data_IF_889498420668
#
_entry.id   IF_889498420668
#
_cell.length_a   1.000
_cell.length_b   1.000
_cell.length_c   1.000
_cell.angle_alpha   90.00
_cell.angle_beta   90.00
_cell.angle_gamma   90.00
#
_symmetry.space_group_name_H-M   'P 1'
#
loop_
_entity.id
_entity.type
_entity.pdbx_description
1 polymer ?
#
# COMPACT_ATOMS: atom_id res chain seq x y z
N UNK A 1 -31.95 2.90 -19.45
CA UNK A 1 -31.87 2.87 -17.54
C UNK A 1 -31.37 1.69 -16.91
N UNK A 2 -30.25 0.91 -17.15
CA UNK A 2 -30.07 0.41 -16.69
C UNK A 2 -29.13 0.29 -15.59
N UNK A 3 -28.54 1.76 -15.35
CA UNK A 3 -27.20 2.72 -14.41
C UNK A 3 -27.44 2.84 -13.00
N UNK A 4 -28.96 2.64 -12.85
CA UNK A 4 -28.85 3.25 -11.64
C UNK A 4 -28.25 2.40 -10.30
N UNK A 5 -28.35 1.19 -10.32
CA UNK A 5 -28.09 -0.03 -9.68
C UNK A 5 -26.96 -0.15 -8.64
N UNK A 6 -25.66 0.11 -10.06
CA UNK A 6 -24.46 0.30 -9.29
C UNK A 6 -23.82 1.28 -8.73
N UNK A 7 -24.54 2.39 -8.60
CA UNK A 7 -23.28 3.97 -7.77
C UNK A 7 -23.68 3.36 -6.57
N UNK A 8 -24.48 3.12 -5.77
CA UNK A 8 -24.19 3.46 -4.14
C UNK A 8 -23.00 2.06 -3.96
N UNK A 9 -23.29 0.32 -4.29
CA UNK A 9 -22.18 -0.26 -4.53
C UNK A 9 -20.81 0.43 -4.69
N UNK A 10 -20.67 0.98 -5.81
CA UNK A 10 -19.17 1.47 -6.12
C UNK A 10 -18.81 2.41 -4.97
N UNK A 11 -19.75 3.36 -4.81
CA UNK A 11 -19.38 4.60 -3.60
C UNK A 11 -19.37 4.24 -2.40
N UNK A 12 -19.61 2.94 -1.87
CA UNK A 12 -19.17 2.22 -1.40
C UNK A 12 -18.11 1.53 -1.25
N UNK A 13 -17.49 0.93 -2.50
CA UNK A 13 -16.27 0.53 -2.48
C UNK A 13 -15.08 1.57 -2.53
N UNK A 14 -15.63 2.86 -3.11
CA UNK A 14 -14.07 3.81 -2.91
C UNK A 14 -13.97 4.40 -1.72
N UNK A 15 -15.11 4.43 -0.86
CA UNK A 15 -14.88 4.00 0.80
C UNK A 15 -13.85 3.68 0.86
N UNK A 16 -13.98 2.14 1.17
CA UNK A 16 -13.40 1.33 1.03
C UNK A 16 -11.22 1.20 0.77
N UNK A 17 -11.19 1.74 -0.66
CA UNK A 17 -9.93 2.23 -1.22
C UNK A 17 -9.51 3.61 -0.29
N UNK A 18 -10.34 4.18 -0.27
CA UNK A 18 -10.06 5.39 0.99
C UNK A 18 -9.39 5.25 1.97
N UNK A 19 -10.15 4.24 3.21
CA UNK A 19 -10.09 3.79 3.98
C UNK A 19 -8.59 2.82 4.50
N UNK A 20 -8.70 1.84 3.27
CA UNK A 20 -7.39 1.09 3.36
C UNK A 20 -6.02 2.23 2.76
N UNK A 21 -6.13 3.24 1.98
CA UNK A 21 -5.07 3.85 1.73
C UNK A 21 -4.50 4.49 3.34
N UNK A 22 -5.55 5.35 4.10
CA UNK A 22 -5.15 5.73 5.06
C UNK A 22 -4.42 5.06 6.21
N UNK A 23 -4.92 3.80 5.93
CA UNK A 23 -4.82 2.37 7.34
C UNK A 23 -3.15 2.46 6.98
N UNK A 24 -2.60 1.75 5.25
CA UNK A 24 -1.49 1.51 4.97
C UNK A 24 -0.40 2.64 4.72
N UNK A 25 -0.98 4.12 4.67
CA UNK A 25 0.03 4.74 4.92
C UNK A 25 0.11 5.71 6.20
N UNK A 26 -0.13 5.52 6.73
CA UNK A 26 0.33 5.34 8.47
C UNK A 26 1.34 4.54 9.17
N UNK A 27 1.49 3.03 8.58
CA UNK A 27 2.43 2.41 8.58
C UNK A 27 4.01 2.82 8.57
N UNK A 28 4.36 4.30 7.85
CA UNK A 28 5.55 4.79 8.33
C UNK A 28 5.78 5.39 9.27
N UNK A 29 4.78 6.16 9.42
CA UNK A 29 4.76 7.28 10.94
C UNK A 29 5.00 6.35 11.83
N UNK A 30 3.97 5.36 12.29
CA UNK A 30 3.97 4.04 13.54
C UNK A 30 5.42 3.53 13.89
N UNK A 31 6.31 3.13 12.51
CA UNK A 31 7.28 2.86 12.67
C UNK A 31 8.20 3.37 13.54
N UNK A 32 8.61 4.70 13.02
CA UNK A 32 8.81 6.08 13.44
C UNK A 32 8.36 5.76 15.30
N UNK A 33 7.48 6.00 15.28
CA UNK A 33 6.91 6.59 16.82
C UNK A 33 7.15 4.83 17.76
N UNK A 34 6.94 3.83 16.87
CA UNK A 34 7.62 2.61 18.00
C UNK A 34 9.17 2.39 18.06
N UNK A 35 10.01 3.47 17.14
CA UNK A 35 11.64 3.23 17.05
C UNK A 35 11.61 3.90 18.60
N UNK A 36 11.05 4.94 19.14
CA UNK A 36 11.39 6.59 20.31
C UNK A 36 10.30 5.37 21.38
N UNK A 37 8.80 5.09 21.20
CA UNK A 37 8.27 4.19 22.44
C UNK A 37 9.13 3.32 23.05
N UNK A 38 9.35 1.80 21.96
CA UNK A 38 10.26 0.86 22.34
C UNK A 38 11.35 1.09 22.51
N UNK A 39 12.24 1.74 21.94
CA UNK A 39 13.65 2.31 21.73
C UNK A 39 14.71 1.60 21.02
N UNK A 40 13.73 1.16 19.89
CA UNK A 40 14.34 0.20 18.83
C UNK A 40 15.27 1.37 17.88
N UNK A 41 16.31 0.44 17.17
CA UNK A 41 16.88 0.67 16.40
C UNK A 41 16.09 0.33 14.85
N UNK A 42 16.65 0.96 13.77
CA UNK A 42 16.28 0.85 12.60
C UNK A 42 16.01 -0.64 12.03
N UNK A 43 17.25 -1.71 12.09
CA UNK A 43 16.96 -2.75 12.21
C UNK A 43 15.72 -3.48 12.86
N UNK A 44 15.35 -3.06 13.68
CA UNK A 44 14.64 -3.87 14.52
C UNK A 44 13.26 -3.24 14.35
N UNK A 45 12.98 -2.21 14.17
CA UNK A 45 11.76 -1.92 13.58
C UNK A 45 11.83 -1.96 12.11
N UNK A 46 12.18 -2.16 11.37
CA UNK A 46 11.64 -3.07 10.16
C UNK A 46 11.16 -4.06 10.24
N UNK A 47 10.58 -5.20 11.70
CA UNK A 47 10.12 -6.53 11.68
C UNK A 47 8.63 -5.58 11.34
N UNK A 48 7.79 -4.28 11.88
CA UNK A 48 7.20 -4.10 11.59
C UNK A 48 6.72 -4.19 10.56
N UNK A 49 7.49 -3.57 9.71
CA UNK A 49 7.04 -3.57 7.86
C UNK A 49 6.35 -5.19 7.10
N UNK A 50 7.82 -5.48 8.02
CA UNK A 50 8.08 -7.20 7.51
C UNK A 50 6.75 -8.18 8.21
N UNK A 51 6.16 -7.99 9.24
CA UNK A 51 5.10 -8.22 10.12
C UNK A 51 3.51 -8.22 8.81
N UNK A 52 3.59 -6.59 8.25
CA UNK A 52 2.57 -6.28 7.53
C UNK A 52 2.60 -7.00 6.54
N UNK A 53 3.68 -7.11 5.47
CA UNK A 53 3.55 -7.69 4.25
C UNK A 53 3.75 -9.02 4.40
N UNK A 54 4.13 -9.78 5.45
CA UNK A 54 3.83 -11.03 5.50
C UNK A 54 2.32 -11.60 5.56
N UNK A 55 1.76 -10.67 5.73
CA UNK A 55 0.09 -10.63 6.29
C UNK A 55 -0.56 -10.70 5.12
N UNK A 56 -0.03 -10.42 3.57
CA UNK A 56 -0.10 -9.68 2.43
C UNK A 56 0.34 -11.41 1.71
N UNK A 57 1.23 -11.79 1.84
CA UNK A 57 1.56 -13.07 1.47
C UNK A 57 1.49 -14.45 1.81
N UNK A 58 0.86 -14.53 3.29
CA UNK A 58 0.31 -15.42 3.78
C UNK A 58 -1.05 -15.67 3.95
N UNK A 59 -2.00 -14.63 3.82
CA UNK A 59 -3.62 -14.64 3.97
C UNK A 59 -4.37 -14.53 2.68
N UNK A 60 -4.10 -14.21 1.64
CA UNK A 60 -4.55 -13.95 0.48
C UNK A 60 -5.35 -15.50 -0.23
N UNK A 61 -4.48 -16.42 0.04
CA UNK A 61 -4.88 -18.26 -0.49
C UNK A 61 -6.35 -18.16 0.47
N UNK A 62 -5.69 -18.46 1.84
CA UNK A 62 -7.17 -18.39 2.90
C UNK A 62 -8.30 -17.56 3.12
N UNK A 63 -7.91 -16.29 2.31
CA UNK A 63 -9.45 -15.09 2.08
C UNK A 63 -9.94 -15.64 1.02
N UNK A 64 -9.43 -15.93 -0.06
CA UNK A 64 -10.34 -16.28 -1.40
C UNK A 64 -10.78 -17.72 -1.10
N UNK A 65 -10.50 -18.74 -0.29
CA UNK A 65 -11.35 -20.04 0.29
C UNK A 65 -12.47 -19.59 1.08
N UNK A 66 -12.34 -18.43 2.26
CA UNK A 66 -13.42 -17.90 2.36
C UNK A 66 -14.74 -17.50 1.57
N UNK A 67 -14.25 -16.14 0.85
CA UNK A 67 -14.77 -15.70 0.05
C UNK A 67 -15.73 -16.57 -1.44
N UNK A 68 -14.86 -17.37 -1.48
CA UNK A 68 -15.44 -19.04 -2.47
C UNK A 68 -16.87 -19.69 -1.47
N UNK A 69 -16.45 -19.75 -0.04
CA UNK A 69 -17.40 -20.57 1.04
C UNK A 69 -19.04 -19.46 1.16
N UNK A 70 -18.01 -18.33 0.94
CA UNK A 70 -19.19 -16.71 1.83
C UNK A 70 -19.89 -16.17 0.64
N UNK A 71 -18.83 -15.45 0.61
CA UNK A 71 -19.11 -13.83 -0.78
C UNK A 71 -17.86 -12.58 -0.37
N UNK A 72 -18.22 -11.72 -1.35
CA UNK A 72 -17.18 -11.04 -1.77
C UNK A 72 -18.16 -10.06 -0.10
N UNK A 73 -19.62 -9.61 -0.23
CA UNK A 73 -19.77 -9.00 0.88
C UNK A 73 -18.62 -9.43 2.19
N UNK A 74 -19.32 -10.85 2.16
CA UNK A 74 -18.96 -11.30 3.36
C UNK A 74 -17.26 -11.63 4.14
N UNK A 75 -16.30 -11.41 2.81
CA UNK A 75 -15.14 -11.22 2.84
C UNK A 75 -14.54 -9.27 3.30
N UNK A 76 -15.57 -8.43 2.83
CA UNK A 76 -15.40 -7.10 3.03
C UNK A 76 -15.45 -7.00 4.70
N UNK A 77 -16.75 -7.13 4.89
CA UNK A 77 -17.40 -6.99 6.08
C UNK A 77 -16.42 -8.04 7.25
N UNK A 78 -16.01 -8.82 7.52
CA UNK A 78 -15.27 -9.46 7.94
C UNK A 78 -13.23 -8.83 8.40
N UNK A 79 -13.17 -8.67 7.12
CA UNK A 79 -11.64 -7.70 6.92
C UNK A 79 -11.79 -6.42 7.43
N UNK A 80 -12.54 -5.63 7.24
CA UNK A 80 -13.52 -4.40 8.35
C UNK A 80 -13.16 -4.37 9.52
N UNK A 81 -14.03 -5.56 10.05
CA UNK A 81 -14.40 -5.73 11.91
C UNK A 81 -12.65 -6.49 12.02
N UNK A 82 -12.37 -7.24 11.40
CA UNK A 82 -10.77 -7.68 11.60
C UNK A 82 -9.82 -6.80 11.71
N UNK A 83 -9.87 -5.64 10.72
CA UNK A 83 -8.96 -4.24 10.79
C UNK A 83 -9.24 -3.93 12.00
N UNK A 84 -10.90 -3.26 11.93
CA UNK A 84 -10.87 -2.32 13.09
C UNK A 84 -10.79 -3.07 14.85
N UNK A 85 -10.82 -4.45 14.99
CA UNK A 85 -10.38 -5.29 16.00
C UNK A 85 -8.81 -5.02 15.86
N UNK A 86 -7.62 -4.97 14.98
CA UNK A 86 -6.41 -4.60 15.09
C UNK A 86 -5.84 -3.45 15.91
N UNK A 87 -6.88 -2.19 14.96
CA UNK A 87 -6.55 -0.80 15.43
C UNK A 87 -7.15 -1.03 17.42
N UNK A 88 -8.58 -1.27 17.09
CA UNK A 88 -8.84 -1.11 19.26
C UNK A 88 -7.83 -2.07 19.59
N UNK A 89 -7.04 -2.97 19.76
CA UNK A 89 -5.55 -3.74 20.70
C UNK A 89 -5.06 -2.82 20.96
N UNK A 90 -4.85 -1.24 20.07
CA UNK A 90 -3.54 -0.60 20.34
C UNK A 90 -3.41 -0.45 21.97
N UNK A 91 -5.14 0.10 22.52
CA UNK A 91 -5.03 0.20 24.09
C UNK A 91 -4.21 -0.80 24.85
N UNK A 92 -4.89 -2.24 25.16
CA UNK A 92 -3.93 -2.96 25.98
C UNK A 92 -2.53 -3.19 25.62
N UNK A 93 -2.07 -3.09 23.84
CA UNK A 93 -0.86 -2.93 23.57
C UNK A 93 0.09 -1.96 24.17
N UNK A 94 -0.31 -0.35 24.42
CA UNK A 94 0.33 0.65 25.04
C UNK A 94 0.31 0.37 26.60
N UNK A 95 -0.55 -0.65 26.95
CA UNK A 95 -0.50 -1.06 28.44
C UNK A 95 0.61 -2.19 28.71
N UNK A 96 1.12 -3.09 27.54
CA UNK A 96 1.66 -3.99 27.81
C UNK A 96 3.41 -2.98 27.43
N UNK A 97 3.01 -2.09 26.75
CA UNK A 97 4.75 -1.91 26.23
C UNK A 97 5.31 -2.65 25.78
N UNK A 98 5.05 -3.96 25.36
CA UNK A 98 5.69 -4.74 24.66
C UNK A 98 5.58 -4.85 23.02
N UNK A 99 7.05 -4.86 22.20
CA UNK A 99 6.89 -4.54 20.97
C UNK A 99 6.54 -5.90 19.99
N UNK A 100 6.55 -7.13 20.67
CA UNK A 100 6.16 -7.99 19.79
C UNK A 100 4.40 -7.92 19.63
N UNK A 101 3.47 -7.25 20.99
CA UNK A 101 2.07 -7.10 20.88
C UNK A 101 1.77 -6.58 19.54
N UNK A 102 3.13 -4.99 19.15
CA UNK A 102 2.31 -4.01 18.17
C UNK A 102 2.51 -4.69 16.82
N UNK A 103 3.51 -5.76 16.71
CA UNK A 103 3.84 -6.63 15.87
C UNK A 103 2.12 -7.92 15.17
N UNK A 104 1.77 -8.28 16.61
CA UNK A 104 0.65 -9.13 16.33
C UNK A 104 -0.16 -7.91 15.26
N UNK A 105 -0.35 -7.17 16.19
CA UNK A 105 -1.71 -6.12 15.71
C UNK A 105 -1.47 -4.93 14.03
N UNK A 106 -0.67 -5.24 13.88
CA UNK A 106 -0.13 -5.04 12.35
C UNK A 106 -0.52 -6.33 11.73
N UNK A 107 -0.17 -7.59 11.99
CA UNK A 107 -0.06 -8.70 10.95
C UNK A 107 -1.66 -8.53 11.01
N UNK A 108 -2.83 -8.62 12.00
CA UNK A 108 -4.07 -8.49 12.15
C UNK A 108 -4.47 -7.19 11.71
N UNK A 109 -4.53 -5.85 11.23
CA UNK A 109 -4.65 -5.08 10.50
C UNK A 109 -4.30 -5.69 9.43
N UNK A 110 -2.92 -5.63 8.91
CA UNK A 110 -2.77 -6.04 7.62
C UNK A 110 -3.48 -7.35 6.86
N UNK A 111 -3.80 -8.23 7.69
CA UNK A 111 -4.76 -9.03 7.23
C UNK A 111 -6.10 -8.41 7.02
N UNK A 112 -6.83 -7.81 7.64
CA UNK A 112 -8.10 -7.35 7.61
C UNK A 112 -8.13 -6.02 6.04
N UNK A 113 -7.00 -5.77 5.92
CA UNK A 113 -7.01 -4.73 4.92
C UNK A 113 -6.28 -6.27 3.51
N UNK A 114 -5.72 -7.15 3.58
CA UNK A 114 -5.40 -7.59 2.34
C UNK A 114 -6.93 -8.72 2.29
N UNK A 115 -8.09 -8.68 3.49
CA UNK A 115 -9.08 -8.99 3.05
C UNK A 115 -9.86 -8.18 1.86
N UNK A 116 -9.96 -6.71 2.29
CA UNK A 116 -10.52 -5.64 1.64
C UNK A 116 -10.03 -5.80 0.00
N UNK A 117 -8.56 -6.04 -0.23
CA UNK A 117 -8.07 -5.82 -1.47
C UNK A 117 -8.10 -6.83 -2.11
N UNK A 118 -8.24 -8.17 -1.27
CA UNK A 118 -8.60 -9.53 -2.15
C UNK A 118 -10.31 -9.64 -2.65
N UNK A 119 -11.44 -8.65 -1.79
CA UNK A 119 -12.32 -8.90 -2.06
C UNK A 119 -12.62 -7.50 -3.19
N UNK A 120 -12.16 -6.11 -2.74
CA UNK A 120 -13.05 -5.11 -3.36
C UNK A 120 -12.45 -5.02 -4.82
N UNK A 121 -11.20 -5.64 -5.36
CA UNK A 121 -10.52 -5.25 -6.67
C UNK A 121 -11.45 -6.47 -7.72
N UNK A 122 -11.30 -7.53 -7.42
CA UNK A 122 -12.46 -8.31 -8.49
C UNK A 122 -13.87 -8.35 -8.45
N UNK A 123 -14.75 -7.30 -7.06
CA UNK A 123 -15.22 -6.91 -7.15
C UNK A 123 -15.82 -5.89 -8.15
N UNK A 124 -14.96 -4.62 -7.80
CA UNK A 124 -14.87 -3.64 -8.66
C UNK A 124 -15.09 -4.00 -10.46
N UNK A 125 -14.26 -4.80 -10.40
CA UNK A 125 -13.81 -5.35 -12.22
C UNK A 125 -15.32 -6.16 -12.50
N UNK A 126 -16.06 -6.88 -11.94
CA UNK A 126 -16.79 -7.71 -11.61
C UNK A 126 -18.51 -7.29 -12.10
N UNK A 127 -18.41 -5.53 -11.61
CA UNK A 127 -19.53 -4.59 -11.76
C UNK A 127 -20.05 -4.09 -12.93
N UNK A 128 -20.75 -4.45 -13.44
CA UNK A 128 -20.64 -3.96 -15.19
C UNK A 128 -20.18 -4.42 -16.55
N UNK A 129 -19.90 -3.58 -17.21
CA UNK A 129 -19.20 -4.09 -18.41
C UNK A 129 -18.16 -4.35 -18.21
N UNK A 130 -17.11 -5.61 -18.92
CA UNK A 130 -15.86 -6.26 -18.64
C UNK A 130 -14.89 -5.31 -19.44
N UNK A 131 -15.39 -4.75 -20.62
CA UNK A 131 -14.57 -3.78 -21.24
C UNK A 131 -14.13 -2.49 -20.84
N UNK A 132 -14.80 -1.76 -19.49
CA UNK A 132 -14.32 -0.70 -18.60
C UNK A 132 -14.24 -1.08 -17.16
N UNK A 133 -14.00 -2.74 -16.98
CA UNK A 133 -13.25 -3.03 -16.20
C UNK A 133 -11.99 -2.06 -15.14
N UNK A 134 -11.27 -1.96 -16.48
CA UNK A 134 -9.96 -1.43 -16.01
C UNK A 134 -10.11 -0.33 -15.62
N UNK A 135 -11.00 0.56 -16.23
CA UNK A 135 -11.19 1.89 -16.47
C UNK A 135 -12.08 1.81 -14.76
N UNK A 136 -12.99 1.28 -14.18
CA UNK A 136 -13.56 1.23 -13.20
C UNK A 136 -12.53 1.06 -11.48
N UNK A 137 -11.88 0.08 -12.26
CA UNK A 137 -10.69 -0.17 -11.03
C UNK A 137 -9.82 0.83 -10.69
N UNK A 138 -9.21 1.69 -11.67
CA UNK A 138 -8.65 2.64 -11.61
C UNK A 138 -9.45 3.85 -11.16
N UNK A 139 -10.74 4.48 -11.51
CA UNK A 139 -11.07 4.98 -10.31
C UNK A 139 -11.29 4.80 -8.99
N UNK A 140 -11.37 3.65 -8.64
CA UNK A 140 -11.89 2.97 -7.49
C UNK A 140 -10.31 3.20 -6.94
N UNK A 141 -9.08 3.19 -7.52
CA UNK A 141 -7.90 3.58 -6.95
C UNK A 141 -7.28 4.76 -6.50
N UNK A 142 -8.15 5.81 -7.44
CA UNK A 142 -8.25 6.74 -7.17
C UNK A 142 -8.30 8.13 -6.03
N UNK A 143 -9.27 7.40 -5.55
CA UNK A 143 -9.44 7.16 -4.01
C UNK A 143 -9.03 6.68 -2.99
N UNK A 144 -8.05 5.81 -3.32
CA UNK A 144 -6.73 5.17 -2.36
C UNK A 144 -6.06 6.67 -2.64
N UNK A 145 -5.79 7.03 -3.94
CA UNK A 145 -4.57 7.92 -3.34
C UNK A 145 -5.19 9.06 -2.87
N UNK A 146 -6.16 9.49 -3.02
CA UNK A 146 -6.75 11.11 -1.81
C UNK A 146 -6.60 10.16 -0.66
N UNK A 147 -6.78 9.30 -0.26
CA UNK A 147 -6.41 8.55 1.02
C UNK A 147 -5.42 8.41 1.51
N UNK A 148 -4.21 8.26 0.91
CA UNK A 148 -3.17 8.10 1.01
C UNK A 148 -2.15 9.62 1.08
N UNK A 149 -2.73 10.88 0.30
CA UNK A 149 -2.53 11.85 0.41
C UNK A 149 -2.91 12.74 1.71
N UNK A 150 -4.11 12.22 2.20
CA UNK A 150 -4.54 13.01 3.67
C UNK A 150 -4.00 11.99 4.68
N UNK A 151 -3.59 10.98 4.65
CA UNK A 151 -2.98 10.25 6.20
C UNK A 151 -1.99 10.76 5.86
N UNK A 152 -1.04 10.81 5.11
CA UNK A 152 0.50 11.58 5.14
C UNK A 152 0.79 13.16 5.70
N UNK A 153 -0.36 13.88 4.89
CA UNK A 153 -0.54 15.12 5.12
C UNK A 153 -1.01 15.64 6.75
N UNK A 154 -2.21 14.37 6.91
CA UNK A 154 -2.62 15.51 8.20
C UNK A 154 -2.92 14.06 8.95
N UNK A 155 -3.01 12.86 9.16
CA UNK A 155 -3.15 11.88 10.11
C UNK A 155 -1.57 12.19 10.85
N UNK A 156 -0.60 11.75 10.07
CA UNK A 156 0.72 12.08 10.50
C UNK A 156 0.93 12.62 11.49
N UNK A 157 0.50 13.69 11.48
CA UNK A 157 0.55 15.19 12.44
C UNK A 157 0.20 14.74 13.90
N UNK A 158 -1.12 13.38 13.27
CA UNK A 158 -1.76 13.59 15.12
C UNK A 158 -0.95 12.55 15.88
N UNK A 159 0.08 11.73 15.25
CA UNK A 159 1.15 10.49 15.89
C UNK A 159 1.79 11.17 16.43
N UNK A 160 2.70 12.32 15.49
CA UNK A 160 4.12 12.87 15.46
C UNK A 160 3.78 13.55 16.33
N UNK A 161 4.61 13.87 17.62
CA UNK A 161 4.42 15.03 18.42
C UNK A 161 5.57 16.24 17.69
N UNK A 162 6.61 15.60 17.18
CA UNK A 162 6.73 16.60 16.61
C UNK A 162 7.99 16.94 17.46
N UNK A 163 8.33 16.29 18.86
CA UNK A 163 9.40 16.27 19.74
C UNK A 163 10.13 15.32 19.57
N UNK A 164 11.71 15.19 19.34
CA UNK A 164 12.62 14.32 19.37
C UNK A 164 13.23 15.00 20.56
N UNK A 165 13.11 14.25 21.76
CA UNK A 165 13.83 14.08 22.78
C UNK A 165 15.08 12.87 22.61
N UNK A 166 15.72 12.42 23.13
CA UNK A 166 17.13 11.71 23.89
C UNK A 166 16.61 11.58 25.22
N UNK A 167 17.55 10.22 25.88
CA UNK A 167 17.83 10.88 27.34
C UNK A 167 18.36 11.68 27.91
N UNK A 168 19.19 11.89 27.18
CA UNK A 168 19.99 13.19 27.26
C UNK A 168 19.59 15.08 27.10
N UNK A 169 18.89 14.48 25.67
CA UNK A 169 18.08 16.07 25.53
C UNK A 169 17.08 16.26 26.42
N UNK A 170 16.32 15.36 26.84
CA UNK A 170 15.06 15.89 27.68
C UNK A 170 14.94 16.99 28.74
N UNK A 171 13.84 18.01 28.39
CA UNK A 171 14.23 18.89 29.81
C UNK A 171 13.81 18.38 30.89
N UNK A 172 14.73 18.45 31.79
CA UNK A 172 14.58 18.72 33.50
C UNK A 172 12.90 18.46 33.72
N UNK A 173 11.97 19.73 33.10
CA UNK A 173 11.12 19.89 33.61
C UNK A 173 9.85 19.35 32.62
N UNK A 174 10.39 17.81 32.47
CA UNK A 174 9.03 17.18 32.05
C UNK A 174 8.71 16.07 32.98
N UNK A 175 7.16 16.39 32.56
CA UNK A 175 6.57 15.78 33.77
C UNK A 175 6.69 14.32 33.86
N UNK A 176 7.25 13.90 34.62
CA UNK A 176 7.52 12.40 34.73
C UNK A 176 8.44 11.45 34.12
N UNK A 177 9.39 12.76 33.70
CA UNK A 177 10.54 12.28 33.54
C UNK A 177 10.99 11.83 31.88
N UNK A 178 12.22 10.33 31.55
CA UNK A 178 11.59 9.90 30.68
C UNK A 178 11.08 8.65 30.40
N UNK A 179 9.94 8.47 31.24
CA UNK A 179 8.79 7.29 31.52
C UNK A 179 7.58 8.01 30.94
N UNK A 180 7.30 9.42 31.45
CA UNK A 180 6.26 10.55 31.31
C UNK A 180 6.39 10.72 30.21
N UNK A 181 7.47 10.63 29.10
CA UNK A 181 7.70 10.98 27.75
C UNK A 181 7.29 10.19 26.75
N UNK A 182 8.11 8.87 27.20
CA UNK A 182 7.49 7.58 26.43
C UNK A 182 5.98 7.23 26.62
N UNK A 183 5.30 7.80 28.13
CA UNK A 183 3.98 7.25 27.99
C UNK A 183 3.23 8.65 27.48
N UNK A 184 3.58 9.51 26.75
CA UNK A 184 2.74 10.97 25.96
C UNK A 184 3.06 10.62 24.78
N UNK A 185 3.97 9.96 24.13
CA UNK A 185 4.24 9.55 22.85
C UNK A 185 3.86 8.16 22.44
N UNK A 186 3.45 7.47 23.72
CA UNK A 186 2.51 6.12 23.40
C UNK A 186 1.13 6.17 23.37
N UNK A 187 0.48 6.98 23.77
CA UNK A 187 -0.93 7.66 24.31
C UNK A 187 -1.03 8.17 23.01
N UNK A 188 -0.46 9.22 22.57
CA UNK A 188 -0.37 9.57 20.64
C UNK A 188 -0.87 8.93 20.05
N UNK A 189 -0.22 7.87 20.08
CA UNK A 189 -0.52 6.17 18.21
C UNK A 189 -2.08 6.24 18.94
N UNK A 190 -2.73 5.91 20.54
CA UNK A 190 -3.89 5.40 20.69
C UNK A 190 -5.37 5.94 19.51
N UNK A 191 -5.13 7.44 19.91
CA UNK A 191 -6.04 8.24 19.00
C UNK A 191 -6.51 8.17 17.83
N UNK A 192 -5.47 8.07 16.76
CA UNK A 192 -5.94 7.77 15.26
C UNK A 192 -5.94 6.46 15.09
N UNK A 193 -5.77 5.45 15.91
CA UNK A 193 -6.16 3.95 15.23
C UNK A 193 -7.26 3.98 16.10
N UNK A 194 -7.72 4.43 17.27
CA UNK A 194 -9.39 4.44 17.61
C UNK A 194 -10.58 5.01 17.00
N UNK A 195 -9.78 6.38 16.15
CA UNK A 195 -11.03 6.71 15.00
C UNK A 195 -11.02 6.34 13.88
N UNK A 196 -9.52 5.38 13.22
CA UNK A 196 -9.40 4.55 12.40
C UNK A 196 -10.54 3.66 12.08
N UNK A 197 -10.47 2.96 13.96
CA UNK A 197 -11.41 1.92 14.06
C UNK A 197 -12.64 1.96 13.68
N UNK A 198 -13.11 2.93 14.52
CA UNK A 198 -14.46 3.43 14.95
C UNK A 198 -15.14 3.62 13.44
N UNK A 199 -14.36 4.15 12.57
CA UNK A 199 -14.43 4.44 11.13
C UNK A 199 -14.84 3.54 10.56
N UNK A 200 -13.39 2.22 10.71
CA UNK A 200 -14.23 1.10 9.91
C UNK A 200 -15.70 -0.08 10.33
N UNK A 201 -15.52 0.16 11.67
CA UNK A 201 -16.78 -0.56 12.14
C UNK A 201 -18.02 0.22 11.75
N UNK A 202 -18.06 1.89 11.88
CA UNK A 202 -18.97 2.59 10.89
C UNK A 202 -19.28 1.69 9.29
N UNK A 203 -18.59 1.78 8.42
CA UNK A 203 -18.54 1.32 7.05
C UNK A 203 -19.09 -0.52 6.85
N UNK A 204 -18.38 -0.70 8.18
CA UNK A 204 -18.50 -2.69 8.08
C UNK A 204 -19.96 -2.62 8.59
N UNK A 205 -20.82 -2.01 9.72
CA UNK A 205 -22.52 -1.95 9.82
C UNK A 205 -23.19 -0.92 8.62
N UNK A 206 -22.71 -0.08 8.05
CA UNK A 206 -23.04 0.15 6.27
C UNK A 206 -23.20 -0.38 5.32
N UNK A 207 -22.10 -2.04 5.09
CA UNK A 207 -22.04 -2.90 4.46
C UNK A 207 -22.71 -4.09 5.06
N UNK A 208 -23.22 -4.17 5.62
CA UNK A 208 -24.66 -5.00 6.66
C UNK A 208 -25.37 -5.37 6.01
N UNK A 209 -25.93 -3.67 6.04
CA UNK A 209 -27.21 -3.44 5.24
C UNK A 209 -27.38 -3.14 4.23
N UNK A 210 -26.53 -2.66 3.59
CA UNK A 210 -26.21 -2.40 2.24
C UNK A 210 -26.63 -3.61 1.08
N UNK A 211 -27.39 -3.48 -0.08
CA UNK A 211 -27.62 -4.53 -0.72
C UNK A 211 -27.01 -4.41 -1.80
N UNK A 212 -25.49 -5.22 -1.60
CA UNK A 212 -25.00 -5.41 -2.56
C UNK A 212 -25.36 -5.84 -3.97
N UNK A 213 -25.34 -6.15 -5.34
CA UNK A 213 -25.13 -6.94 -6.58
C UNK A 213 -24.83 -8.53 -5.88
N UNK A 214 -24.98 -9.41 -6.23
CA UNK A 214 -24.63 -10.71 -6.59
C UNK A 214 -23.67 -10.61 -7.24
N UNK A 215 -22.52 -11.36 -7.61
CA UNK A 215 -21.63 -10.93 -9.10
C UNK A 215 -21.41 -12.48 -9.27
N UNK A 216 -21.53 -12.61 -10.92
CA UNK A 216 -21.99 -13.82 -11.68
C UNK A 216 -20.69 -14.40 -11.86
N UNK A 217 -19.96 -15.25 -11.26
CA UNK A 217 -19.12 -15.93 -12.17
C UNK A 217 -18.94 -16.37 -12.91
N UNK A 218 -18.24 -16.95 -14.06
CA UNK A 218 -18.65 -17.90 -15.50
C UNK A 218 -20.60 -17.88 -15.10
N UNK A 219 -20.86 -19.54 -15.37
CA UNK A 219 -21.96 -19.97 -15.27
C UNK A 219 -22.57 -19.67 -13.67
N UNK A 220 -21.85 -19.39 -12.37
CA UNK A 220 -22.69 -19.53 -10.96
C UNK A 220 -22.61 -18.37 -10.72
N UNK A 221 -23.57 -18.12 -9.89
CA UNK A 221 -23.77 -16.93 -9.42
C UNK A 221 -23.26 -17.07 -7.70
N UNK A 222 -22.89 -16.17 -7.25
CA UNK A 222 -22.35 -15.67 -5.93
C UNK A 222 -22.66 -16.86 -4.97
N UNK A 223 -22.54 -17.43 -4.18
CA UNK A 223 -23.17 -17.99 -2.93
C UNK A 223 -23.86 -19.18 -2.99
N UNK A 224 -23.40 -19.80 -4.70
CA UNK A 224 -23.99 -21.28 -5.00
C UNK A 224 -22.55 -22.16 -4.48
N UNK A 225 -23.54 -22.47 -3.83
CA UNK A 225 -22.10 -24.17 -3.50
C UNK A 225 -22.08 -24.70 -4.60
N UNK A 226 -20.57 -24.54 -4.33
CA UNK A 226 -19.61 -25.00 -5.67
C UNK A 226 -19.35 -26.76 -5.55
N UNK A 227 -20.89 -27.45 -5.85
CA UNK A 227 -20.32 -29.11 -5.96
C UNK A 227 -18.84 -29.41 -6.57
N UNK A 228 -18.41 -29.75 -6.68
CA UNK A 228 -17.13 -30.24 -6.91
C UNK A 228 -15.63 -29.62 -7.44
N UNK A 229 -16.33 -28.28 -7.65
CA UNK A 229 -14.41 -27.18 -7.49
C UNK A 229 -14.04 -27.58 -6.31
N UNK A 230 -12.99 -26.73 -6.54
CA UNK A 230 -11.33 -26.81 -6.00
C UNK A 230 -11.50 -25.66 -5.13
N UNK A 231 -11.44 -25.27 -3.91
CA UNK A 231 -11.44 -24.00 -3.17
C UNK A 231 -10.58 -23.59 -3.63
N UNK A 232 -8.96 -23.28 -4.21
CA UNK A 232 -8.31 -22.95 -4.82
C UNK A 232 -8.02 -23.52 -5.97
N UNK A 233 -7.85 -23.23 -6.79
CA UNK A 233 -7.27 -24.05 -7.99
C UNK A 233 -5.93 -23.20 -8.67
N UNK A 234 -4.77 -24.06 -8.13
CA UNK A 234 -3.51 -23.62 -8.66
C UNK A 234 -3.66 -23.82 -10.28
N UNK A 235 -4.52 -24.43 -10.67
CA UNK A 235 -3.97 -24.67 -12.22
C UNK A 235 -4.47 -23.29 -13.27
N UNK A 236 -4.99 -22.53 -12.24
CA UNK A 236 -5.30 -20.78 -12.79
C UNK A 236 -3.88 -20.31 -13.14
N UNK A 237 -3.15 -20.61 -12.80
CA UNK A 237 -1.62 -19.76 -13.14
C UNK A 237 -1.41 -20.27 -14.33
N UNK A 238 -1.99 -21.41 -14.94
CA UNK A 238 -1.29 -21.98 -16.36
C UNK A 238 -1.95 -20.60 -17.31
N UNK A 239 -3.03 -20.11 -17.19
CA UNK A 239 -3.20 -18.82 -17.80
C UNK A 239 -2.16 -17.95 -18.10
N UNK A 240 -2.06 -17.79 -19.18
CA UNK A 240 -0.69 -16.99 -19.50
C UNK A 240 -0.92 -15.51 -19.08
N UNK A 241 -1.64 -14.56 -19.34
CA UNK A 241 -2.01 -13.05 -18.59
C UNK A 241 -2.40 -13.14 -16.59
N UNK A 242 -2.62 -14.17 -16.62
CA UNK A 242 -2.40 -14.17 -15.16
C UNK A 242 -1.13 -14.29 -14.81
N UNK A 243 -0.52 -15.80 -14.74
CA UNK A 243 0.68 -15.63 -15.03
C UNK A 243 1.76 -14.63 -14.99
N UNK A 244 1.81 -14.01 -16.17
CA UNK A 244 2.76 -12.47 -16.73
C UNK A 244 1.44 -11.81 -15.69
N UNK A 245 0.97 -11.25 -14.93
CA UNK A 245 -0.33 -10.38 -14.08
C UNK A 245 0.76 -10.60 -13.05
N UNK A 246 0.78 -11.74 -12.15
CA UNK A 246 1.25 -12.20 -11.42
C UNK A 246 3.03 -11.21 -10.95
N UNK A 247 3.78 -11.95 -11.67
CA UNK A 247 4.83 -11.53 -12.06
C UNK A 247 5.43 -10.01 -12.14
N UNK A 248 4.10 -9.50 -13.18
CA UNK A 248 4.68 -7.75 -13.19
C UNK A 248 3.65 -7.08 -12.12
N UNK A 249 2.74 -7.96 -11.50
CA UNK A 249 2.39 -7.25 -10.20
C UNK A 249 3.25 -7.34 -8.93
N UNK A 250 4.37 -8.59 -9.21
CA UNK A 250 5.65 -8.23 -7.48
C UNK A 250 6.70 -7.19 -8.16
N UNK A 251 6.95 -7.12 -9.10
CA UNK A 251 7.97 -5.84 -9.86
C UNK A 251 7.39 -5.01 -10.01
N UNK A 252 5.89 -4.58 -10.31
CA UNK A 252 5.63 -2.76 -10.03
C UNK A 252 5.62 -2.81 -8.38
N UNK A 253 4.93 -3.54 -7.32
CA UNK A 253 4.68 -2.92 -6.32
C UNK A 253 5.98 -2.81 -5.57
N UNK A 254 7.05 -4.00 -5.96
CA UNK A 254 8.65 -3.48 -5.42
C UNK A 254 9.46 -2.63 -6.00
N UNK A 255 8.99 -2.06 -7.22
CA UNK A 255 9.79 -0.91 -8.03
C UNK A 255 9.13 0.12 -7.35
N UNK A 256 7.83 0.21 -7.52
CA UNK A 256 7.00 1.53 -7.19
C UNK A 256 7.56 1.87 -5.68
N UNK A 257 7.90 1.00 -4.36
CA UNK A 257 7.84 0.88 -2.69
C UNK A 257 9.07 1.44 -2.94
N UNK A 258 10.49 0.70 -3.64
CA UNK A 258 11.75 1.37 -3.59
C UNK A 258 12.26 2.47 -4.27
N UNK A 259 11.47 2.79 -4.93
CA UNK A 259 11.54 4.46 -5.65
C UNK A 259 10.88 5.72 -4.70
N UNK A 260 9.95 5.25 -3.76
CA UNK A 260 9.11 6.00 -2.75
C UNK A 260 10.12 6.35 -1.63
N UNK A 261 10.77 4.75 -1.58
CA UNK A 261 11.80 5.04 -0.17
C UNK A 261 12.81 5.62 -0.54
N UNK A 262 13.87 6.08 -1.36
CA UNK A 262 14.62 6.19 -2.08
C UNK A 262 14.74 7.50 -2.29
N UNK A 263 13.45 8.35 -2.88
CA UNK A 263 13.31 9.71 -3.38
C UNK A 263 14.01 10.60 -2.72
N UNK A 264 13.48 10.45 -1.35
CA UNK A 264 14.11 11.35 -0.27
C UNK A 264 15.95 11.76 -0.58
N UNK A 265 16.32 10.31 -0.02
CA UNK A 265 17.37 10.09 0.04
C UNK A 265 18.50 10.57 -1.69
N UNK A 266 17.72 10.27 -3.37
CA UNK A 266 18.19 11.00 -4.39
C UNK A 266 18.37 12.41 -4.32
N UNK A 267 17.04 12.99 -3.84
CA UNK A 267 16.90 14.07 -3.26
C UNK A 267 18.37 15.25 -2.84
N UNK A 268 18.42 14.27 -1.73
CA UNK A 268 19.67 15.22 -1.03
C UNK A 268 20.62 15.12 -2.03
N UNK A 269 21.32 13.55 -1.99
CA UNK A 269 22.73 13.37 -2.55
C UNK A 269 22.48 13.31 -4.24
N UNK A 270 21.99 13.45 -4.47
CA UNK A 270 22.11 13.86 -6.18
C UNK A 270 21.69 14.85 -6.93
N UNK A 271 20.41 15.62 -6.27
CA UNK A 271 19.98 16.72 -6.95
C UNK A 271 20.59 18.14 -5.41
N UNK A 272 20.79 17.63 -4.52
CA UNK A 272 21.89 18.25 -3.83
C UNK A 272 20.94 20.16 -2.91
N UNK A 273 19.45 18.50 -2.96
CA UNK A 273 18.69 19.65 -2.11
C UNK A 273 18.49 19.52 -0.45
N UNK A 274 18.28 20.88 0.05
CA UNK A 274 17.92 20.60 1.65
C UNK A 274 17.01 19.95 1.96
N UNK A 275 17.31 18.89 3.17
CA UNK A 275 15.73 18.24 3.26
C UNK A 275 14.51 18.66 3.04
N UNK A 276 14.10 19.83 3.46
CA UNK A 276 12.66 20.76 3.61
C UNK A 276 12.10 20.84 2.14
N UNK A 277 13.38 21.00 1.14
CA UNK A 277 13.63 20.87 0.09
C UNK A 277 12.80 20.25 -0.89
N UNK A 278 13.37 18.68 -0.62
CA UNK A 278 13.17 16.96 -1.02
C UNK A 278 12.08 16.73 -0.32
N UNK A 279 11.57 17.15 0.61
CA UNK A 279 9.90 16.92 1.32
C UNK A 279 9.38 17.70 0.35
N UNK A 280 9.10 18.46 -0.22
CA UNK A 280 8.47 19.60 -0.88
C UNK A 280 8.56 18.57 -2.38
N UNK A 281 9.39 18.46 -2.81
CA UNK A 281 9.42 17.37 -4.28
C UNK A 281 8.85 16.34 -3.90
N UNK A 282 8.66 15.52 -2.57
CA UNK A 282 8.11 14.52 -2.39
C UNK A 282 6.54 14.56 -2.05
N UNK A 283 6.46 15.57 -1.82
CA UNK A 283 5.05 16.15 -2.09
C UNK A 283 4.36 16.36 -3.95
N UNK A 284 5.17 17.11 -4.62
CA UNK A 284 4.77 16.93 -5.92
C UNK A 284 4.63 15.65 -7.02
N UNK A 285 5.56 14.62 -6.14
CA UNK A 285 5.85 12.83 -7.00
C UNK A 285 4.62 12.63 -6.39
N UNK A 286 4.24 12.84 -4.74
CA UNK A 286 2.61 12.25 -4.77
C UNK A 286 1.64 12.83 -5.27
N UNK A 287 1.53 14.11 -5.68
CA UNK A 287 0.78 14.99 -6.27
C UNK A 287 0.57 14.68 -8.20
N UNK A 288 1.84 14.38 -8.76
CA UNK A 288 2.00 13.71 -9.49
C UNK A 288 1.07 12.29 -9.96
N UNK A 289 1.81 11.73 -9.16
CA UNK A 289 1.02 9.89 -9.33
C UNK A 289 -0.34 10.17 -8.85
N UNK A 290 -1.03 10.91 -8.31
CA UNK A 290 -2.57 11.15 -8.33
C UNK A 290 -3.39 11.90 -9.28
N UNK A 291 -2.89 12.97 -9.80
CA UNK A 291 -2.58 13.58 -11.17
C UNK A 291 -2.95 12.79 -12.13
N UNK A 292 -1.59 11.86 -12.42
CA UNK A 292 -1.38 10.59 -13.61
C UNK A 292 -2.61 9.77 -13.40
N UNK A 293 -3.18 9.29 -12.28
CA UNK A 293 -4.14 8.09 -12.27
C UNK A 293 -5.58 8.99 -12.48
N UNK A 294 -5.73 10.05 -12.55
CA UNK A 294 -7.16 11.05 -12.75
C UNK A 294 -7.30 10.48 -14.15
N UNK A 295 -6.06 11.56 -14.78
CA UNK A 295 -5.54 11.32 -16.32
C UNK A 295 -6.15 10.26 -17.07
N UNK A 296 -5.25 9.20 -16.27
CA UNK A 296 -5.41 8.01 -17.39
C UNK A 296 -6.44 7.32 -16.76
N UNK A 297 -7.28 7.62 -16.52
CA UNK A 297 -8.86 6.94 -15.91
C UNK A 297 -9.62 7.70 -17.05
N UNK A 298 -9.51 9.29 -17.33
CA UNK A 298 -10.30 9.57 -17.97
C UNK A 298 -9.73 9.00 -19.53
N UNK A 299 -8.51 9.12 -19.77
CA UNK A 299 -7.86 8.90 -21.15
C UNK A 299 -8.75 7.32 -21.57
N UNK A 300 -9.02 6.47 -20.92
CA UNK A 300 -9.20 4.99 -20.57
C UNK A 300 -10.70 5.36 -21.34
N UNK A 301 -11.07 5.95 -21.29
CA UNK A 301 -12.87 6.17 -21.57
C UNK A 301 -12.47 6.29 -23.57
N UNK A 302 -11.36 6.54 -23.99
CA UNK A 302 -10.99 6.91 -25.32
C UNK A 302 -10.17 5.81 -26.43
N UNK A 303 -9.11 5.56 -25.22
CA UNK A 303 -8.00 4.56 -25.61
C UNK A 303 -8.37 3.44 -24.59
N UNK A 304 -7.69 2.15 -25.61
CA UNK A 304 -7.51 0.78 -25.22
C UNK A 304 -6.63 0.46 -24.03
N UNK A 305 -7.03 0.00 -22.51
CA UNK A 305 -6.51 0.16 -21.50
C UNK A 305 -4.87 -0.95 -21.26
N UNK A 306 -4.97 -1.46 -22.50
CA UNK A 306 -3.63 -2.72 -22.97
C UNK A 306 -2.79 -1.64 -23.43
N UNK A 307 -3.47 -1.16 -24.46
CA UNK A 307 -2.25 0.11 -25.20
C UNK A 307 -1.94 0.82 -24.43
N UNK A 308 -2.79 1.82 -23.00
CA UNK A 308 -2.12 2.58 -22.42
C UNK A 308 -1.27 1.65 -21.80
N UNK A 309 -1.10 0.83 -20.86
CA UNK A 309 0.00 0.58 -20.18
C UNK A 309 0.64 0.07 -20.61
N UNK A 310 1.27 -0.20 -21.93
CA UNK A 310 2.25 -0.63 -22.88
C UNK A 310 2.83 1.21 -22.72
N UNK A 311 2.15 1.93 -23.64
CA UNK A 311 2.80 3.40 -23.73
C UNK A 311 3.02 3.54 -21.86
N UNK A 312 2.79 3.87 -21.15
CA UNK A 312 3.36 4.31 -19.85
C UNK A 312 4.78 3.65 -19.57
N UNK A 313 4.33 2.05 -19.37
CA UNK A 313 5.48 1.30 -19.39
C UNK A 313 6.84 1.97 -20.38
N UNK A 314 6.54 2.06 -21.41
CA UNK A 314 7.59 2.15 -21.73
C UNK A 314 8.08 3.90 -21.68
N UNK A 315 7.81 4.13 -21.66
CA UNK A 315 7.69 5.84 -20.79
C UNK A 315 8.81 5.72 -19.60
N UNK A 316 8.08 4.88 -18.43
CA UNK A 316 9.03 4.66 -17.36
C UNK A 316 10.39 4.35 -17.53
N UNK A 317 10.02 3.31 -18.48
CA UNK A 317 11.21 2.59 -19.12
C UNK A 317 12.61 3.91 -19.48
N UNK A 318 11.96 4.45 -20.58
CA UNK A 318 13.20 5.70 -20.96
C UNK A 318 13.57 6.81 -19.96
N UNK A 319 12.21 7.02 -19.03
CA UNK A 319 12.41 7.64 -17.81
C UNK A 319 13.36 7.08 -16.56
N UNK A 320 13.43 6.11 -16.34
CA UNK A 320 14.39 5.42 -15.72
C UNK A 320 16.07 5.31 -16.25
N UNK A 321 15.93 5.56 -17.77
CA UNK A 321 17.28 5.43 -18.27
C UNK A 321 17.38 6.89 -18.28
N UNK A 322 16.64 8.07 -18.19
CA UNK A 322 16.92 9.36 -18.18
C UNK A 322 17.82 9.48 -16.86
N UNK A 323 17.03 8.99 -15.46
CA UNK A 323 17.17 9.15 -14.04
C UNK A 323 18.75 8.61 -14.16
N UNK A 324 19.38 7.43 -14.68
CA UNK A 324 20.38 6.84 -14.38
C UNK A 324 21.54 7.50 -15.55
N UNK A 325 21.39 8.02 -16.40
CA UNK A 325 21.82 8.71 -17.16
C UNK A 325 22.45 9.77 -16.88
N UNK A 326 21.66 10.98 -16.57
CA UNK A 326 21.53 12.29 -16.32
C UNK A 326 21.80 12.46 -14.72
N UNK A 327 21.01 11.94 -13.78
CA UNK A 327 20.76 12.39 -12.25
C UNK A 327 21.25 13.59 -12.19
N UNK A 328 21.33 14.18 -10.51
CA UNK A 328 20.82 15.58 -10.39
C UNK A 328 19.36 15.78 -10.97
N UNK A 329 19.00 17.26 -11.00
CA UNK A 329 17.64 17.74 -11.57
C UNK A 329 17.27 17.19 -12.52
N UNK A 330 18.14 16.77 -13.62
CA UNK A 330 17.44 16.21 -14.53
C UNK A 330 16.65 14.92 -14.09
N UNK A 331 17.32 14.19 -13.52
CA UNK A 331 16.89 13.18 -12.89
C UNK A 331 15.51 13.06 -11.97
N UNK A 332 15.77 14.28 -11.32
CA UNK A 332 14.36 14.62 -10.78
C UNK A 332 13.26 14.72 -11.05
N UNK A 333 13.25 15.49 -12.21
CA UNK A 333 12.02 16.01 -13.06
C UNK A 333 11.77 14.54 -13.86
N UNK A 334 12.71 13.55 -14.02
CA UNK A 334 12.39 12.15 -14.62
C UNK A 334 11.37 11.56 -13.51
N UNK A 335 11.80 11.31 -11.95
CA UNK A 335 11.09 10.37 -11.32
C UNK A 335 9.97 11.21 -10.93
N UNK A 336 9.47 12.33 -11.60
CA UNK A 336 8.38 12.78 -11.40
C UNK A 336 7.57 12.17 -12.47
N UNK A 337 7.95 12.53 -13.62
CA UNK A 337 7.62 11.58 -14.63
C UNK A 337 7.28 10.25 -14.56
N UNK A 338 8.06 9.47 -13.61
CA UNK A 338 7.79 8.32 -13.31
C UNK A 338 6.73 8.14 -12.71
N UNK A 339 6.22 8.92 -11.62
CA UNK A 339 5.15 8.63 -10.66
C UNK A 339 4.29 8.84 -11.38
N UNK A 340 4.18 10.11 -12.20
CA UNK A 340 2.24 10.22 -13.27
C UNK A 340 2.73 9.14 -13.95
N UNK A 341 3.30 8.15 -14.58
CA UNK A 341 3.13 7.28 -15.89
C UNK A 341 2.77 5.78 -14.80
N UNK A 342 2.92 5.67 -13.60
CA UNK A 342 3.18 4.68 -13.40
C UNK A 342 2.10 4.22 -12.52
N UNK A 343 1.08 6.07 -12.38
CA UNK A 343 -0.13 5.47 -11.40
C UNK A 343 -1.00 4.92 -11.38
N UNK A 344 -1.43 4.57 -13.26
CA UNK A 344 -2.35 3.29 -13.69
C UNK A 344 -1.74 1.93 -13.57
N UNK A 345 -1.02 1.87 -13.66
CA UNK A 345 -0.19 0.26 -13.67
C UNK A 345 -0.72 -0.60 -13.13
N UNK A 346 -0.36 -0.91 -11.39
CA UNK A 346 -1.37 -1.50 -10.95
C UNK A 346 -2.15 -2.03 -10.89
N UNK A 347 -4.06 -0.97 -11.24
CA UNK A 347 -5.03 -1.42 -11.15
C UNK A 347 -5.15 -2.05 -12.73
N UNK A 348 -5.00 -1.40 -13.86
CA UNK A 348 -4.96 -1.87 -15.40
C UNK A 348 -4.49 -3.45 -14.83
N UNK A 349 -3.35 -3.51 -14.66
CA UNK A 349 -2.45 -4.98 -15.02
C UNK A 349 -2.95 -5.74 -14.03
N UNK A 350 -3.45 -5.30 -12.89
CA UNK A 350 -4.65 -6.52 -11.99
C UNK A 350 -6.37 -6.69 -12.71
N UNK A 351 -6.55 -5.89 -12.85
CA UNK A 351 -7.75 -6.22 -13.96
C UNK A 351 -7.90 -7.18 -15.45
N UNK A 352 -6.57 -6.47 -15.76
CA UNK A 352 -6.45 -7.65 -17.25
C UNK A 352 -6.11 -8.68 -16.92
N UNK A 353 -5.32 -8.99 -15.78
CA UNK A 353 -4.58 -10.12 -15.45
C UNK A 353 -5.74 -11.07 -14.93
N UNK A 354 -7.08 -10.52 -14.65
CA UNK A 354 -8.30 -11.57 -14.00
C UNK A 354 -9.04 -11.54 -15.00
N UNK A 355 -9.23 -10.80 -16.56
CA UNK A 355 -10.00 -11.19 -17.31
C UNK A 355 -10.32 -12.73 -17.91
N UNK A 356 -11.85 -13.08 -18.09
CA UNK A 356 -11.65 -14.74 -18.79
C UNK A 356 -11.65 -15.70 -17.57
N UNK A 357 -11.48 -15.31 -16.27
CA UNK A 357 -11.37 -16.41 -14.92
C UNK A 357 -12.05 -16.93 -14.60
N UNK A 358 -13.71 -16.77 -15.24
CA UNK A 358 -14.76 -16.70 -14.99
C UNK A 358 -15.00 -17.55 -12.96
N UNK A 359 -15.20 -18.52 -12.40
CA UNK A 359 -15.48 -19.30 -11.55
C UNK A 359 -13.89 -18.89 -10.40
N UNK A 360 -12.74 -18.99 -11.24
CA UNK A 360 -11.25 -18.78 -10.77
C UNK A 360 -11.09 -17.48 -10.31
N UNK A 361 -11.90 -16.36 -10.34
CA UNK A 361 -11.31 -14.83 -10.47
C UNK A 361 -11.42 -14.89 -9.08
N UNK A 362 -11.94 -15.17 -7.95
CA UNK A 362 -11.12 -15.39 -6.77
C UNK A 362 -9.85 -16.00 -6.11
N UNK A 363 -9.25 -17.15 -7.15
CA UNK A 363 -8.12 -17.85 -6.91
C UNK A 363 -7.30 -16.78 -7.81
N UNK A 364 -7.52 -16.07 -8.90
CA UNK A 364 -6.97 -15.77 -9.58
C UNK A 364 -6.49 -13.90 -8.97
N UNK A 365 -7.59 -13.70 -8.27
CA UNK A 365 -7.19 -12.30 -7.70
C UNK A 365 -6.34 -12.82 -5.97
N UNK A 366 -6.22 -13.82 -5.25
CA UNK A 366 -5.13 -14.11 -4.02
C UNK A 366 -3.84 -13.90 -4.55
N UNK A 367 -3.67 -14.51 -5.82
CA UNK A 367 -2.37 -14.66 -6.44
C UNK A 367 -1.80 -13.44 -6.76
N UNK A 368 -2.53 -12.63 -7.43
CA UNK A 368 -2.14 -11.30 -7.69
C UNK A 368 -2.08 -10.00 -6.38
N UNK A 369 -2.89 -10.85 -5.37
CA UNK A 369 -2.65 -9.48 -4.08
C UNK A 369 -1.63 -10.35 -3.37
N UNK A 370 -1.17 -11.68 -3.52
CA UNK A 370 0.22 -12.30 -2.95
C UNK A 370 1.53 -11.56 -3.65
N UNK A 371 1.39 -11.29 -4.59
CA UNK A 371 2.36 -10.48 -5.71
C UNK A 371 3.22 -9.45 -4.81
N UNK A 372 2.13 -8.41 -4.00
CA UNK A 372 2.19 -7.30 -3.64
C UNK A 372 3.49 -7.25 -2.45
N UNK A 373 4.08 -8.70 -1.93
CA UNK A 373 5.03 -8.91 -1.28
C UNK A 373 6.08 -8.32 -1.71
N UNK A 374 5.98 -8.00 -2.65
CA UNK A 374 7.34 -7.31 -3.74
C UNK A 374 7.95 -5.75 -2.99
N UNK A 375 6.52 -5.55 -2.55
CA UNK A 375 6.94 -4.27 -1.63
C UNK A 375 8.04 -4.18 -0.94
N UNK A 376 8.25 -5.62 0.20
CA UNK A 376 8.89 -5.76 0.96
C UNK A 376 10.53 -6.05 0.45
N UNK A 377 10.34 -6.95 -0.86
CA UNK A 377 11.81 -7.92 -1.35
C UNK A 377 12.48 -6.78 -2.13
N UNK A 378 11.98 -5.63 -2.82
CA UNK A 378 13.01 -5.19 -3.83
C UNK A 378 13.21 -4.13 -3.44
N UNK A 379 12.77 -2.82 -2.39
CA UNK A 379 13.30 -2.35 -2.01
C UNK A 379 14.39 -2.33 -0.68
N UNK A 380 14.32 -3.62 0.13
CA UNK A 380 15.44 -4.31 0.71
C UNK A 380 16.63 -4.63 -0.39
N UNK A 381 16.52 -5.61 -1.41
CA UNK A 381 17.43 -6.15 -2.41
C UNK A 381 18.11 -4.62 -2.81
N UNK A 382 17.09 -3.91 -3.44
CA UNK A 382 17.70 -2.22 -3.94
C UNK A 382 18.87 -1.58 -3.03
N UNK A 383 18.46 -1.55 -1.13
CA UNK A 383 19.01 -1.10 -0.48
C UNK A 383 20.47 -1.88 0.07
N UNK A 384 20.48 -3.28 -0.83
CA UNK A 384 21.11 -4.23 -0.43
C UNK A 384 22.59 -3.78 -1.60
N UNK A 385 22.06 -3.82 -2.68
CA UNK A 385 22.71 -3.61 -3.89
C UNK A 385 23.76 -2.23 -3.81
N UNK A 386 22.85 -0.79 -3.21
CA UNK A 386 23.17 0.17 -2.69
C UNK A 386 24.50 -0.07 -1.38
N UNK A 387 24.57 -0.68 -1.14
CA UNK A 387 25.59 -1.00 0.24
C UNK A 387 26.79 -1.51 -0.58
N UNK A 388 26.54 -2.86 -1.25
CA UNK A 388 27.32 -3.52 -1.92
C UNK A 388 28.25 -2.18 -2.29
N UNK A 389 27.61 -1.22 -3.27
CA UNK A 389 28.40 -0.15 -4.64
C UNK A 389 29.26 0.74 -3.48
N UNK A 390 28.64 0.91 -2.56
CA UNK A 390 29.28 1.86 -1.61
C UNK A 390 30.70 1.02 -1.12
N UNK A 391 30.65 -0.03 -0.52
CA UNK A 391 31.81 -1.10 -0.18
C UNK A 391 32.37 -0.97 -1.56
N UNK A 392 32.27 -0.96 -2.94
CA UNK A 392 33.24 -1.13 -3.61
C UNK A 392 33.69 0.22 -4.00
N UNK A 393 32.82 1.29 -4.15
CA UNK A 393 33.28 2.65 -4.15
C UNK A 393 34.17 2.93 -3.13
N UNK A 394 33.81 2.93 -1.72
CA UNK A 394 34.62 3.43 -0.76
C UNK A 394 36.35 2.45 -0.79
N UNK A 395 36.19 1.18 -1.25
CA UNK A 395 37.53 0.87 -1.72
C UNK A 395 38.62 1.25 -2.93
N UNK A 396 38.00 1.95 -3.63
CA UNK A 396 38.33 2.18 -5.04
C UNK A 396 38.68 4.37 -4.60
N UNK A 397 37.69 4.52 -3.81
CA UNK A 397 38.26 6.37 -3.73
C UNK A 397 38.59 6.54 -2.19
N UNK A 398 40.04 7.27 -1.74
CA UNK A 398 40.24 7.48 -0.85
C UNK A 398 39.60 8.36 -0.10
N UNK A 399 39.09 7.99 0.81
CA UNK A 399 38.84 8.83 2.48
C UNK A 399 38.32 9.87 2.42
N UNK A 400 38.09 11.37 1.37
CA UNK A 400 37.71 12.11 1.43
C UNK A 400 35.57 12.61 1.75
N UNK A 401 35.28 11.40 1.06
CA UNK A 401 33.95 11.38 1.35
C UNK A 401 33.16 10.83 2.70
N UNK A 402 33.87 10.14 3.53
CA UNK A 402 33.56 9.84 4.91
C UNK A 402 32.57 10.61 5.74
N UNK A 403 33.15 12.33 5.73
CA UNK A 403 32.49 13.34 6.88
C UNK A 403 30.85 13.91 6.42
N UNK A 404 30.87 13.67 5.36
CA UNK A 404 29.51 13.97 4.89
C UNK A 404 28.49 13.00 5.32
N UNK A 405 28.25 11.86 5.32
CA UNK A 405 27.12 10.65 5.11
C UNK A 405 26.81 10.38 6.80
N UNK A 406 27.80 10.65 7.15
CA UNK A 406 27.61 10.28 8.95
C UNK A 406 27.95 11.48 9.67
N UNK A 407 27.58 12.70 9.36
CA UNK A 407 27.28 14.03 10.13
C UNK A 407 25.96 13.96 10.32
N UNK A 408 25.24 13.35 9.51
CA UNK A 408 23.36 13.41 8.97
C UNK A 408 22.69 12.43 9.49
N UNK A 409 23.09 11.60 10.52
CA UNK A 409 22.42 10.63 11.70
C UNK A 409 22.81 11.07 12.51
#
# INVERSE_FOLDING_TARGET
MKNKTYYVPLMLIFCLFFLWAISSNLLPTMIRQLMKTCELNAFEASFTETAYWLAYFICPIPIAMFMKKYSYKSGIIFGLLLAACGGLLFFPAAMLKEYWAYLCIFFIIATGMCFLETAANPYVTALGDPESAPRRLNLAQSFNGLGAFIAAMFLSKLILSGNHYTRNTLPASFPGGWEGYIQTETDAMKLPYLLLAMLLIVIAIIFIFSKLPKIKEGNTMEGVEYKGEKLIDFGVLKRSHLRWGVIAQFFYNGGQTAINSLFLVYCCTYAELPENTATTFFGLYMLAFLAGRWTGTLLMVKFRPQDMLLVYALINVLLCIVVVCFGGWTGLYAMLGISFFMSIMYPTQFSLALTDLGSNTKSGSAFLVMAIVGNACLPQLTAYVMHLNEHIYYTLIPQHYYKIFFLST
#
